data_IF_311910609072
#
_entry.id   IF_311910609072
#
_cell.length_a   1.000
_cell.length_b   1.000
_cell.length_c   1.000
_cell.angle_alpha   90.00
_cell.angle_beta   90.00
_cell.angle_gamma   90.00
#
_symmetry.space_group_name_H-M   'P 1'
#
loop_
_entity.id
_entity.type
_entity.pdbx_description
1 polymer ?
#
# COMPACT_ATOMS: atom_id res chain seq x y z
N UNK A 1 -3.20 6.50 4.45
CA UNK A 1 -4.02 7.28 4.03
C UNK A 1 -5.80 6.53 4.37
N UNK A 2 -7.03 6.85 3.95
CA UNK A 2 -7.82 6.13 4.41
C UNK A 2 -8.36 4.72 3.47
N UNK A 3 -7.80 3.99 3.84
CA UNK A 3 -7.88 2.96 3.68
C UNK A 3 -8.13 1.89 2.33
N UNK A 4 -8.94 3.14 1.27
CA UNK A 4 -9.26 2.60 0.29
C UNK A 4 -9.08 1.68 -0.59
N UNK A 5 -7.72 1.84 -1.02
CA UNK A 5 -6.76 0.85 -1.85
C UNK A 5 -6.94 -0.83 -0.76
N UNK A 6 -7.04 -0.92 0.67
CA UNK A 6 -6.75 -2.07 1.13
C UNK A 6 -8.52 -2.63 0.90
N UNK A 7 -9.02 -2.54 1.02
CA UNK A 7 -10.93 -2.45 1.15
C UNK A 7 -10.72 -3.15 -0.65
N UNK A 8 -10.24 -2.30 -1.47
CA UNK A 8 -10.43 -2.45 -3.12
C UNK A 8 -9.65 -4.00 -3.37
N UNK A 9 -8.40 -4.03 -2.42
CA UNK A 9 -7.66 -5.40 -2.47
C UNK A 9 -8.30 -6.62 -2.02
N UNK A 10 -9.09 -6.70 -0.95
CA UNK A 10 -9.65 -7.13 -0.22
C UNK A 10 -11.54 -7.55 -0.78
N UNK A 11 -11.90 -6.80 -1.55
CA UNK A 11 -13.19 -6.87 -1.87
C UNK A 11 -13.33 -7.44 -3.11
N UNK A 12 -12.93 -6.45 -4.22
CA UNK A 12 -12.70 -7.02 -5.10
C UNK A 12 -11.82 -7.94 -6.10
N UNK A 13 -10.40 -7.88 -5.21
CA UNK A 13 -9.07 -8.46 -5.38
C UNK A 13 -9.30 -10.01 -5.23
N UNK A 14 -10.38 -9.90 -3.83
CA UNK A 14 -10.36 -11.29 -3.15
C UNK A 14 -9.00 -11.53 -2.25
N UNK A 15 -8.25 -10.86 -1.58
CA UNK A 15 -6.96 -10.87 -1.02
C UNK A 15 -7.50 -11.43 0.08
N UNK A 16 -6.05 -12.54 0.55
CA UNK A 16 -6.50 -13.39 1.93
C UNK A 16 -6.64 -12.61 2.87
N UNK A 17 -5.19 -11.27 2.79
CA UNK A 17 -5.37 -10.27 3.80
C UNK A 17 -4.84 -9.08 3.12
N UNK A 18 -5.72 -8.18 3.76
CA UNK A 18 -5.02 -6.33 2.70
C UNK A 18 -4.76 -5.32 4.44
N UNK A 19 -3.79 -5.09 4.62
CA UNK A 19 -3.19 -4.36 5.29
C UNK A 19 -3.23 -2.92 4.87
N UNK A 20 -3.17 -1.68 5.69
CA UNK A 20 -2.92 -0.26 5.15
C UNK A 20 -2.62 0.23 7.13
N UNK A 21 -0.90 0.58 6.62
CA UNK A 21 -0.40 1.53 7.79
C UNK A 21 -0.74 3.06 7.09
N UNK A 22 -0.57 3.61 8.40
CA UNK A 22 -0.73 5.41 7.87
C UNK A 22 -0.78 5.58 9.28
N UNK A 23 0.32 6.97 9.14
CA UNK A 23 0.88 7.16 10.38
C UNK A 23 0.58 9.03 10.55
N UNK A 24 -0.39 9.30 9.86
CA UNK A 24 -1.12 10.23 10.19
C UNK A 24 -2.87 9.91 11.09
N UNK A 25 -2.39 9.88 11.90
CA UNK A 25 -3.15 9.54 12.87
C UNK A 25 -4.95 9.90 12.63
N UNK A 26 -5.32 11.72 12.27
CA UNK A 26 -6.02 11.72 11.92
C UNK A 26 -6.79 11.40 10.73
N UNK A 27 -6.24 11.08 9.87
CA UNK A 27 -6.43 9.94 8.30
C UNK A 27 -6.78 8.28 8.78
N UNK A 28 -6.17 7.89 9.91
CA UNK A 28 -6.52 6.46 10.59
C UNK A 28 -7.70 6.42 11.06
N UNK A 29 -8.15 7.75 11.63
CA UNK A 29 -9.38 7.05 12.25
C UNK A 29 -10.59 7.68 11.56
N UNK A 30 -10.62 8.18 10.78
CA UNK A 30 -11.42 8.25 9.42
C UNK A 30 -11.54 7.11 8.51
N UNK A 31 -10.45 6.52 8.38
CA UNK A 31 -10.21 5.07 7.69
C UNK A 31 -11.13 4.18 8.46
N UNK A 32 -10.78 3.63 10.05
CA UNK A 32 -11.47 2.75 10.94
C UNK A 32 -13.21 2.74 11.19
N UNK A 33 -13.29 4.41 11.08
CA UNK A 33 -15.19 4.61 11.03
C UNK A 33 -15.73 4.48 9.79
N UNK A 34 -14.83 4.55 8.16
CA UNK A 34 -15.04 3.77 7.36
C UNK A 34 -15.58 2.32 7.18
N UNK A 35 -14.35 1.91 7.93
CA UNK A 35 -14.17 0.21 7.95
C UNK A 35 -15.73 -0.42 8.25
N UNK A 36 -15.90 0.50 9.59
CA UNK A 36 -17.13 0.07 11.03
C UNK A 36 -18.33 0.26 9.70
N UNK A 37 -18.45 1.43 9.39
CA UNK A 37 -19.42 1.86 8.99
C UNK A 37 -20.06 0.76 7.45
N UNK A 38 -19.16 0.38 6.67
CA UNK A 38 -18.63 -0.45 5.40
C UNK A 38 -19.04 -2.08 6.23
N UNK A 39 -18.83 -2.33 7.27
CA UNK A 39 -19.36 -3.90 7.86
C UNK A 39 -20.58 -3.69 8.16
N UNK A 40 -21.54 -2.78 8.66
CA UNK A 40 -23.09 -2.23 8.81
C UNK A 40 -23.35 -2.44 7.43
N UNK A 41 -22.66 -2.15 6.12
CA UNK A 41 -23.15 -2.27 4.86
C UNK A 41 -23.53 -3.43 4.23
N UNK A 42 -22.72 -4.59 4.46
CA UNK A 42 -22.39 -5.77 4.29
C UNK A 42 -23.85 -6.53 3.98
N UNK A 43 -24.15 -7.02 3.26
CA UNK A 43 -25.04 -7.82 2.74
C UNK A 43 -24.94 -9.21 3.55
N UNK A 44 -26.21 -10.07 3.68
CA UNK A 44 -26.03 -11.22 4.60
C UNK A 44 -25.11 -12.11 3.91
N UNK A 45 -24.56 -12.16 2.67
CA UNK A 45 -24.14 -13.42 2.10
C UNK A 45 -22.67 -12.45 2.41
N UNK A 46 -22.18 -11.37 2.27
CA UNK A 46 -21.52 -11.31 2.27
C UNK A 46 -20.59 -11.70 4.07
N UNK A 47 -21.59 -11.01 4.85
CA UNK A 47 -20.95 -11.12 6.32
C UNK A 47 -21.29 -12.77 6.32
N UNK A 48 -21.76 -13.53 6.17
CA UNK A 48 -21.40 -14.90 6.01
C UNK A 48 -20.36 -15.59 5.90
N UNK A 49 -19.71 -14.59 4.52
CA UNK A 49 -18.38 -15.31 3.90
C UNK A 49 -17.14 -14.58 4.58
N UNK A 50 -17.60 -13.50 5.54
CA UNK A 50 -16.88 -12.82 6.34
C UNK A 50 -16.35 -11.88 5.20
N UNK A 51 -16.42 -11.21 4.49
CA UNK A 51 -16.05 -10.41 3.56
C UNK A 51 -14.59 -9.82 3.78
N UNK A 52 -14.78 -8.82 5.27
CA UNK A 52 -13.95 -8.15 5.45
C UNK A 52 -12.69 -9.04 6.33
N UNK A 53 -12.57 -10.11 6.58
CA UNK A 53 -11.84 -10.95 7.38
C UNK A 53 -10.35 -10.70 6.79
N UNK A 54 -9.18 -10.31 7.89
CA UNK A 54 -7.84 -10.16 7.34
C UNK A 54 -7.57 -8.41 6.86
N UNK A 55 -8.65 -7.61 6.88
CA UNK A 55 -8.77 -6.16 6.78
C UNK A 55 -8.17 -5.94 8.19
N UNK A 56 -6.84 -5.03 7.72
CA UNK A 56 -6.53 -4.35 8.58
C UNK A 56 -5.93 -3.09 8.81
N UNK A 57 -6.16 -1.60 9.49
CA UNK A 57 -6.01 -0.34 9.17
C UNK A 57 -5.12 -0.07 10.38
N UNK A 58 -3.68 0.25 10.32
CA UNK A 58 -2.95 0.43 11.36
C UNK A 58 -2.22 1.93 11.51
N UNK A 59 -2.34 2.84 12.66
CA UNK A 59 -1.76 3.77 12.95
C UNK A 59 -0.50 3.91 13.17
N UNK A 60 0.25 4.18 12.47
CA UNK A 60 2.03 3.31 12.73
C UNK A 60 2.48 4.13 11.45
N UNK A 61 4.13 4.26 11.40
CA UNK A 61 4.77 4.89 10.76
C UNK A 61 5.30 3.53 9.91
N UNK A 62 5.27 3.22 8.91
CA UNK A 62 5.75 2.25 7.69
C UNK A 62 7.23 1.84 8.03
N UNK A 63 7.66 2.82 7.71
CA UNK A 63 9.70 3.56 8.11
C UNK A 63 9.84 2.38 8.98
N UNK A 64 9.36 2.33 10.46
CA UNK A 64 9.92 1.88 11.44
C UNK A 64 9.79 0.13 11.62
N UNK A 65 8.83 -0.03 10.82
CA UNK A 65 8.42 -2.02 10.50
C UNK A 65 9.87 -2.66 10.32
N UNK A 66 9.71 -3.98 10.94
CA UNK A 66 10.61 -5.12 10.73
C UNK A 66 10.75 -5.37 9.49
N UNK A 67 9.70 -5.28 8.91
CA UNK A 67 9.29 -6.04 7.82
C UNK A 67 7.95 -5.84 7.02
N UNK A 68 7.87 -5.78 5.45
CA UNK A 68 6.47 -5.40 4.97
C UNK A 68 6.05 -6.92 4.25
N UNK A 69 6.19 -7.91 4.64
CA UNK A 69 5.66 -9.41 4.04
C UNK A 69 4.74 -9.73 3.50
N UNK A 70 4.60 -9.04 2.64
CA UNK A 70 3.07 -9.03 1.57
C UNK A 70 3.64 -9.07 0.34
N UNK A 71 2.72 -10.15 -0.75
CA UNK A 71 3.09 -10.29 -2.01
C UNK A 71 2.92 -8.89 -2.81
N UNK A 72 2.05 -8.21 -2.73
CA UNK A 72 2.02 -6.74 -3.39
C UNK A 72 2.25 -5.62 -2.02
N UNK A 73 2.80 -4.78 -2.15
CA UNK A 73 2.95 -3.84 -2.10
C UNK A 73 2.76 -2.26 -2.57
N UNK A 74 1.68 -1.52 -2.23
CA UNK A 74 0.86 -0.05 -2.89
C UNK A 74 1.60 1.10 -2.05
N UNK A 75 2.42 2.04 -2.64
CA UNK A 75 3.07 3.35 -1.71
C UNK A 75 2.92 4.26 -2.63
N UNK A 76 1.80 5.25 -1.76
CA UNK A 76 1.95 6.70 -2.06
C UNK A 76 2.65 7.78 -1.48
N UNK A 77 4.04 7.74 -2.41
CA UNK A 77 4.60 8.04 -1.60
C UNK A 77 4.98 9.38 -2.85
N UNK A 78 4.62 9.58 -3.06
CA UNK A 78 4.51 11.09 -4.24
C UNK A 78 5.02 12.29 -3.51
N UNK A 79 4.37 12.56 -2.22
CA UNK A 79 4.85 13.87 -1.20
C UNK A 79 6.26 13.14 -0.10
N UNK A 80 6.83 12.19 -0.42
CA UNK A 80 7.27 11.82 0.54
C UNK A 80 9.10 12.16 0.69
N UNK A 81 9.86 12.69 1.64
CA UNK A 81 11.01 13.24 1.76
C UNK A 81 12.08 12.32 0.84
N UNK A 82 13.10 12.79 0.97
CA UNK A 82 13.97 11.54 0.65
C UNK A 82 14.56 11.02 1.68
N UNK A 83 14.50 11.35 3.16
CA UNK A 83 14.93 10.80 4.28
C UNK A 83 13.74 9.74 4.40
N UNK A 84 12.50 10.18 4.54
CA UNK A 84 11.49 9.03 4.40
C UNK A 84 11.79 7.79 3.27
N UNK A 85 11.94 8.26 2.33
CA UNK A 85 12.00 7.23 0.83
C UNK A 85 12.84 6.33 1.81
N UNK A 86 14.27 7.00 2.14
CA UNK A 86 15.47 6.07 2.18
C UNK A 86 15.17 4.89 3.39
N UNK A 87 14.51 5.35 4.54
CA UNK A 87 13.79 4.75 5.70
C UNK A 87 12.84 3.67 5.36
N UNK A 88 12.01 3.91 4.12
CA UNK A 88 11.12 2.87 3.53
C UNK A 88 11.92 1.93 2.72
N UNK A 89 12.67 2.01 1.98
CA UNK A 89 13.77 1.71 1.36
C UNK A 89 14.60 0.64 1.88
N UNK A 90 15.04 0.69 3.22
CA UNK A 90 15.59 0.28 4.01
C UNK A 90 14.66 -0.99 4.37
N UNK A 91 13.61 -0.81 4.97
CA UNK A 91 12.42 -2.42 5.17
C UNK A 91 12.10 -2.37 3.83
N UNK A 92 11.89 -2.20 2.50
CA UNK A 92 11.66 -3.20 1.99
C UNK A 92 12.39 -3.76 1.46
N UNK A 93 13.75 -3.71 1.32
CA UNK A 93 15.17 -4.58 0.91
C UNK A 93 15.06 -5.24 2.38
N UNK A 94 14.89 -5.35 3.68
CA UNK A 94 14.34 -6.80 3.71
C UNK A 94 13.30 -7.36 3.96
N UNK A 95 12.30 -7.07 3.52
CA UNK A 95 10.78 -7.45 2.90
C UNK A 95 10.79 -8.34 2.16
N UNK A 96 9.86 -9.80 2.02
CA UNK A 96 9.33 -10.39 1.04
C UNK A 96 8.25 -9.81 0.52
N UNK A 97 8.23 -9.32 -0.31
CA UNK A 97 7.46 -8.92 -2.02
C UNK A 97 7.66 -9.20 -3.08
N UNK A 98 6.40 -9.54 -3.85
CA UNK A 98 6.83 -9.92 -5.17
C UNK A 98 6.31 -8.47 -6.10
N UNK A 99 5.83 -7.68 -5.78
CA UNK A 99 5.07 -6.96 -7.05
C UNK A 99 4.80 -5.42 -5.82
N UNK A 100 6.11 -4.47 -6.29
CA UNK A 100 5.83 -3.00 -5.96
C UNK A 100 5.08 -1.72 -6.25
N UNK A 101 4.70 -0.89 -6.00
CA UNK A 101 4.03 -0.33 -6.94
C UNK A 101 3.94 1.51 -5.81
N UNK A 102 4.48 2.21 -6.64
CA UNK A 102 5.15 3.42 -6.09
C UNK A 102 5.49 4.68 -7.65
N UNK A 103 4.96 5.13 -6.85
CA UNK A 103 4.91 7.07 -8.01
C UNK A 103 6.48 7.20 -8.15
N UNK A 104 7.64 6.95 -7.45
CA UNK A 104 8.95 6.78 -7.72
C UNK A 104 9.38 6.40 -8.71
N UNK A 105 10.52 6.96 -9.53
CA UNK A 105 11.22 6.16 -11.07
C UNK A 105 12.00 5.65 -10.43
N UNK A 106 12.87 3.98 -11.13
CA UNK A 106 13.79 3.81 -10.81
C UNK A 106 14.86 4.24 -10.31
N UNK A 107 15.47 5.20 -10.77
CA UNK A 107 16.29 5.72 -10.03
C UNK A 107 16.37 6.65 -8.86
N UNK A 108 15.44 6.65 -8.04
CA UNK A 108 14.98 7.08 -7.26
C UNK A 108 15.28 5.93 -6.12
N UNK A 109 14.45 5.10 -6.27
CA UNK A 109 14.72 3.68 -5.40
C UNK A 109 15.61 3.58 -5.47
N UNK A 110 17.12 3.66 -6.40
CA UNK A 110 17.89 2.91 -6.07
C UNK A 110 19.30 3.81 -5.70
N UNK A 111 18.67 5.29 -5.74
CA UNK A 111 19.41 6.01 -4.82
C UNK A 111 19.22 5.92 -3.72
N UNK A 112 18.26 5.62 -3.20
CA UNK A 112 17.43 5.47 -1.47
C UNK A 112 17.42 4.05 -1.39
N UNK A 113 18.50 2.80 -1.75
CA UNK A 113 19.36 1.69 -1.49
C UNK A 113 18.63 0.40 -2.07
N UNK A 114 17.16 0.60 -2.32
CA UNK A 114 16.57 -0.73 -3.31
C UNK A 114 17.21 -1.01 -4.53
N UNK A 115 17.75 -1.69 -4.02
CA UNK A 115 18.15 -2.03 -5.68
C UNK A 115 17.74 -3.55 -5.64
N UNK A 116 16.87 -4.38 -4.97
CA UNK A 116 16.05 -5.64 -5.60
C UNK A 116 14.78 -4.78 -6.71
N UNK A 117 14.68 -4.29 -7.01
CA UNK A 117 13.43 -3.58 -7.37
C UNK A 117 13.59 -2.62 -9.01
N UNK A 118 13.11 -4.16 -9.87
CA UNK A 118 13.29 -4.30 -11.09
C UNK A 118 12.00 -3.70 -11.64
N UNK A 119 11.67 -2.10 -12.27
CA UNK A 119 10.78 -1.71 -13.23
C UNK A 119 10.41 -2.92 -14.22
N UNK A 120 8.88 -3.29 -14.26
CA UNK A 120 8.53 -4.36 -15.30
C UNK A 120 6.98 -3.36 -16.10
N UNK A 121 6.35 -2.08 -15.31
CA UNK A 121 5.66 -1.39 -15.69
C UNK A 121 5.51 -0.29 -15.79
N UNK A 122 4.58 0.83 -16.23
CA UNK A 122 4.56 2.10 -16.23
C UNK A 122 2.71 2.70 -16.18
N UNK A 123 2.73 2.94 -15.08
CA UNK A 123 1.29 3.26 -15.60
C UNK A 123 0.66 4.91 -15.30
N UNK A 124 0.01 5.18 -16.04
CA UNK A 124 -0.46 6.90 -16.17
C UNK A 124 -2.04 6.90 -15.85
N UNK A 125 -2.30 7.14 -15.04
CA UNK A 125 -3.61 7.59 -14.55
C UNK A 125 -4.00 9.13 -14.07
N UNK A 126 -5.42 9.93 -14.00
CA UNK A 126 -5.26 10.94 -14.18
C UNK A 126 -6.64 10.65 -12.01
N UNK A 127 -6.05 11.35 -11.44
CA UNK A 127 -6.67 11.53 -9.88
C UNK A 127 -7.73 12.42 -9.99
N UNK A 128 -8.73 12.22 -9.16
CA UNK A 128 -9.93 12.57 -9.13
C UNK A 128 -9.95 14.52 -9.25
N UNK A 129 -8.82 14.73 -8.57
CA UNK A 129 -8.38 16.21 -8.67
C UNK A 129 -7.97 16.83 -10.12
N UNK A 130 -7.94 15.73 -11.22
CA UNK A 130 -7.07 16.00 -12.58
C UNK A 130 -6.11 16.31 -12.51
N UNK A 131 -5.05 15.77 -11.53
CA UNK A 131 -3.79 15.55 -12.00
C UNK A 131 -3.33 14.50 -12.45
N UNK A 132 -2.64 14.29 -13.40
CA UNK A 132 -1.59 13.09 -14.12
C UNK A 132 -1.11 12.87 -12.95
N UNK A 133 -1.18 11.83 -12.83
CA UNK A 133 0.18 10.82 -12.06
C UNK A 133 0.35 9.78 -13.06
N UNK A 134 1.72 9.57 -12.55
CA UNK A 134 3.10 8.19 -13.28
C UNK A 134 2.98 7.74 -12.10
N UNK A 135 2.37 6.09 -12.04
CA UNK A 135 3.19 4.43 -11.26
C UNK A 135 4.10 3.96 -12.02
N UNK A 136 5.03 3.58 -11.28
CA UNK A 136 5.84 2.33 -11.42
C UNK A 136 5.58 0.88 -11.29
N UNK A 137 5.05 -0.26 -11.46
CA UNK A 137 5.23 -1.43 -11.31
C UNK A 137 6.59 -2.24 -11.28
N UNK A 138 7.27 -2.21 -9.98
CA UNK A 138 8.22 -3.25 -10.12
C UNK A 138 8.22 -4.60 -9.30
N UNK A 139 8.79 -5.90 -9.95
CA UNK A 139 9.19 -6.89 -9.37
C UNK A 139 10.32 -6.64 -8.82
N UNK A 140 10.48 -7.80 -7.39
CA UNK A 140 11.44 -8.17 -6.58
C UNK A 140 12.16 -9.49 -7.18
N UNK A 141 13.85 -8.75 -7.40
CA UNK A 141 14.61 -9.61 -8.64
C UNK A 141 15.23 -10.94 -7.53
N UNK A 142 15.00 -10.97 -6.15
CA UNK A 142 15.53 -11.72 -4.91
C UNK A 142 14.96 -12.93 -4.62
N UNK A 143 13.54 -12.87 -5.49
CA UNK A 143 12.44 -14.23 -5.63
C UNK A 143 12.36 -14.85 -6.19
#
# INVERSE_FOLDING_TARGET
>A
GYGKVVLHAKLKARCRRAVGIECVTARHLIAAQALDQLDEQLTDEERAADALSGVELVDGDATLAASHDFSHVYVFDRVFSAVTLRALAAVLARSRWLVLVSSKPPKVWRTCGLRKAAPVARLRFVTTGRERCTCFVYVNQNY
#
